data_IF_911769595377
#
_entry.id   IF_911769595377
#
_cell.length_a   1.000
_cell.length_b   1.000
_cell.length_c   1.000
_cell.angle_alpha   90.00
_cell.angle_beta   90.00
_cell.angle_gamma   90.00
#
_symmetry.space_group_name_H-M   'P 1'
#
loop_
_entity.id
_entity.type
_entity.pdbx_description
1 polymer ?
#
# COMPACT_ATOMS: atom_id res chain seq x y z
N UNK A 1 -13.04 -29.33 6.67
CA UNK A 1 -11.91 -29.09 7.60
C UNK A 1 -11.40 -28.21 7.25
N UNK A 2 -11.06 -27.23 8.22
CA UNK A 2 -9.82 -25.90 8.46
C UNK A 2 -8.64 -26.75 8.71
N UNK A 3 -7.51 -26.37 7.53
CA UNK A 3 -6.05 -26.83 7.73
C UNK A 3 -5.76 -25.85 9.10
N UNK A 4 -4.35 -26.88 9.05
CA UNK A 4 -4.32 -26.05 10.36
C UNK A 4 -3.09 -25.03 10.05
N UNK A 5 -3.00 -24.50 8.64
CA UNK A 5 -2.37 -23.62 8.10
C UNK A 5 -3.15 -22.21 8.33
N UNK A 6 -4.56 -22.48 7.54
CA UNK A 6 -6.23 -21.30 8.06
C UNK A 6 -6.00 -21.11 9.58
N UNK A 7 -5.83 -21.88 10.22
CA UNK A 7 -5.97 -21.55 11.96
C UNK A 7 -5.24 -20.60 12.48
N UNK A 8 -4.00 -21.05 12.33
CA UNK A 8 -2.97 -20.24 13.26
C UNK A 8 -2.37 -18.85 12.09
N UNK A 9 -2.76 -18.94 10.71
CA UNK A 9 -2.89 -17.64 9.86
C UNK A 9 -3.87 -17.02 10.50
N UNK A 10 -4.91 -16.99 10.46
CA UNK A 10 -6.05 -16.33 11.19
C UNK A 10 -6.27 -16.06 12.09
N UNK A 11 -5.71 -17.00 13.38
CA UNK A 11 -5.32 -16.48 15.00
C UNK A 11 -4.32 -15.18 14.91
N UNK A 12 -3.27 -15.10 13.62
CA UNK A 12 -2.07 -14.46 14.10
C UNK A 12 -2.91 -12.86 13.07
N UNK A 13 -3.38 -12.84 12.25
CA UNK A 13 -4.10 -11.72 11.59
C UNK A 13 -5.17 -10.99 12.78
N UNK A 14 -6.15 -12.18 13.27
CA UNK A 14 -6.65 -11.14 14.16
C UNK A 14 -5.90 -10.81 15.19
N UNK A 15 -4.92 -11.42 15.77
CA UNK A 15 -4.12 -10.45 17.12
C UNK A 15 -3.50 -9.05 16.58
N UNK A 16 -3.03 -8.94 15.11
CA UNK A 16 -2.91 -7.61 14.61
C UNK A 16 -3.91 -6.94 13.84
N UNK A 17 -5.45 -7.15 14.26
CA UNK A 17 -6.32 -6.65 14.01
C UNK A 17 -6.89 -6.51 12.67
N UNK A 18 -6.95 -7.73 11.77
CA UNK A 18 -6.91 -8.53 10.32
C UNK A 18 -8.18 -9.23 10.84
N UNK A 19 -9.31 -8.37 10.05
CA UNK A 19 -10.17 -9.81 10.25
C UNK A 19 -10.82 -9.70 8.54
N UNK A 20 -11.99 -10.84 8.48
CA UNK A 20 -12.89 -11.01 7.70
C UNK A 20 -12.58 -11.68 5.91
N UNK A 21 -11.14 -12.20 5.80
CA UNK A 21 -10.46 -13.02 5.12
C UNK A 21 -11.40 -14.36 4.99
N UNK A 22 -11.75 -14.71 4.18
CA UNK A 22 -12.94 -15.68 3.43
C UNK A 22 -11.72 -16.82 3.47
N UNK A 23 -12.37 -18.15 3.52
CA UNK A 23 -11.20 -19.39 3.43
C UNK A 23 -10.36 -19.25 1.89
N UNK A 24 -10.97 -18.70 0.49
CA UNK A 24 -10.70 -18.77 -0.36
C UNK A 24 -9.28 -18.20 -0.22
N UNK A 25 -9.55 -16.45 0.27
CA UNK A 25 -8.06 -15.89 0.03
C UNK A 25 -7.12 -16.27 1.04
N UNK A 26 -7.59 -17.39 1.55
CA UNK A 26 -5.91 -18.05 2.21
C UNK A 26 -5.52 -19.41 1.75
N UNK A 27 -6.87 -19.96 1.05
CA UNK A 27 -6.15 -20.93 -0.73
C UNK A 27 -5.52 -20.05 -1.21
N UNK A 28 -5.57 -18.95 -2.09
CA UNK A 28 -5.33 -18.59 -2.72
C UNK A 28 -3.44 -17.87 -2.42
N UNK A 29 -3.43 -17.11 -0.82
CA UNK A 29 -2.37 -16.92 -0.26
C UNK A 29 -1.83 -18.20 -0.36
N UNK A 30 -1.44 -19.47 -0.10
CA UNK A 30 -1.15 -20.72 0.26
C UNK A 30 -0.58 -21.05 -1.45
N UNK A 31 -1.25 -20.83 -2.14
CA UNK A 31 -1.13 -20.41 -3.83
C UNK A 31 0.26 -20.09 -4.02
N UNK A 32 -0.06 -18.56 -4.03
CA UNK A 32 1.26 -17.59 -3.95
C UNK A 32 2.15 -17.79 -3.64
N UNK A 33 2.57 -17.89 -1.81
CA UNK A 33 3.76 -18.60 -1.43
C UNK A 33 4.51 -20.29 -1.67
N UNK A 34 3.77 -20.66 -2.48
CA UNK A 34 3.57 -22.22 -2.54
C UNK A 34 3.83 -23.27 -1.79
N UNK A 35 3.16 -22.92 -1.24
CA UNK A 35 2.87 -24.04 0.18
C UNK A 35 2.08 -25.46 -0.03
N UNK A 36 3.23 -25.83 -0.15
CA UNK A 36 2.73 -27.60 -0.81
C UNK A 36 2.29 -28.65 0.63
N UNK A 37 2.24 -28.47 1.60
CA UNK A 37 1.78 -29.13 2.63
C UNK A 37 1.27 -27.75 4.13
N UNK A 38 -0.58 -27.56 3.30
CA UNK A 38 -1.15 -27.10 4.56
C UNK A 38 -1.63 -27.36 6.10
N UNK A 39 -1.00 -28.30 6.24
CA UNK A 39 -1.35 -29.50 7.45
C UNK A 39 0.02 -29.52 8.15
N UNK A 40 1.05 -29.15 8.00
CA UNK A 40 2.12 -28.95 8.28
C UNK A 40 2.99 -27.75 7.66
N UNK A 41 2.84 -26.52 7.95
CA UNK A 41 3.21 -24.96 7.23
C UNK A 41 4.53 -24.81 8.30
N UNK A 42 5.77 -24.38 8.06
CA UNK A 42 6.81 -23.53 8.45
C UNK A 42 6.28 -22.68 8.68
N UNK A 43 6.89 -22.21 9.91
CA UNK A 43 7.25 -21.03 10.59
C UNK A 43 7.41 -19.41 9.71
N UNK A 44 8.16 -19.68 8.64
CA UNK A 44 8.41 -19.02 7.64
C UNK A 44 7.29 -18.92 6.36
N UNK A 45 6.67 -19.83 6.27
CA UNK A 45 5.68 -19.61 5.44
C UNK A 45 4.24 -19.08 6.17
N UNK A 46 4.00 -19.45 7.49
CA UNK A 46 3.29 -19.02 8.24
C UNK A 46 3.40 -17.32 8.25
N UNK A 47 4.71 -16.81 8.31
CA UNK A 47 5.07 -15.41 8.23
C UNK A 47 4.42 -14.98 6.75
N UNK A 48 5.56 -15.56 5.53
CA UNK A 48 4.80 -14.92 4.39
C UNK A 48 3.48 -14.77 4.02
N UNK A 49 2.33 -15.71 4.74
CA UNK A 49 1.15 -15.81 4.22
C UNK A 49 0.36 -14.86 5.04
N UNK A 50 0.99 -14.52 6.22
CA UNK A 50 0.44 -13.39 7.26
C UNK A 50 0.53 -11.85 6.45
N UNK A 51 2.23 -12.06 5.80
CA UNK A 51 2.11 -10.96 5.44
C UNK A 51 1.78 -10.50 4.00
N UNK A 52 1.92 -11.22 2.91
CA UNK A 52 0.95 -11.09 1.54
C UNK A 52 -0.71 -10.83 2.15
N UNK A 53 -1.51 -11.62 3.09
CA UNK A 53 -3.07 -11.19 3.30
C UNK A 53 -2.71 -9.77 3.64
N UNK A 54 -2.26 -9.68 4.69
CA UNK A 54 -2.26 -8.25 5.09
C UNK A 54 -2.12 -6.93 4.12
N UNK A 55 -0.82 -6.87 3.54
CA UNK A 55 -0.87 -6.44 1.90
C UNK A 55 -1.55 -6.55 1.02
N UNK A 56 -2.71 -7.54 0.58
CA UNK A 56 -3.28 -7.68 0.07
C UNK A 56 -4.70 -7.34 0.29
N UNK A 57 -4.93 -7.04 1.90
CA UNK A 57 -6.01 -6.09 2.58
C UNK A 57 -6.08 -4.88 2.47
N UNK A 58 -5.00 -4.09 2.67
CA UNK A 58 -4.30 -2.98 2.24
C UNK A 58 -4.41 -2.57 0.63
N UNK A 59 -4.08 -3.67 -0.19
CA UNK A 59 -3.80 -2.94 -1.38
C UNK A 59 -5.46 -2.94 -2.08
N UNK A 60 -6.33 -3.92 -1.37
CA UNK A 60 -7.85 -4.12 -1.32
C UNK A 60 -8.45 -2.76 -1.43
N UNK A 61 -8.18 -2.04 0.00
CA UNK A 61 -8.58 -1.48 0.28
C UNK A 61 -8.14 0.26 -0.42
N UNK A 62 -7.03 0.01 -1.34
CA UNK A 62 -6.85 1.26 -1.84
C UNK A 62 -7.21 1.52 -3.22
N UNK A 63 -8.32 -0.41 -3.83
CA UNK A 63 -9.33 -0.27 -4.90
C UNK A 63 -10.03 0.23 -4.66
N UNK A 64 -10.80 0.98 -3.59
CA UNK A 64 -12.05 1.06 -3.45
C UNK A 64 -12.39 2.24 -3.35
N UNK A 65 -11.51 3.21 -3.34
CA UNK A 65 -11.63 4.71 -2.85
C UNK A 65 -11.15 5.16 -4.08
N UNK A 66 -12.13 4.88 -5.21
CA UNK A 66 -13.02 6.10 -6.25
C UNK A 66 -14.59 6.38 -5.46
N UNK A 67 -14.44 6.74 -4.38
CA UNK A 67 -15.42 7.73 -3.84
C UNK A 67 -15.60 8.01 -2.25
N UNK A 68 -14.92 9.07 -2.30
CA UNK A 68 -14.69 9.90 -0.83
C UNK A 68 -14.15 9.45 0.25
N UNK A 69 -13.09 9.53 0.80
CA UNK A 69 -12.97 10.55 2.21
C UNK A 69 -11.59 10.41 3.04
N UNK A 70 -11.15 11.37 2.53
CA UNK A 70 -10.03 12.34 3.27
C UNK A 70 -9.18 11.31 4.98
N UNK A 71 -8.23 10.62 4.69
CA UNK A 71 -6.92 10.51 5.52
C UNK A 71 -5.31 9.89 5.03
N UNK A 72 -4.48 11.06 5.36
CA UNK A 72 -3.06 11.41 4.97
C UNK A 72 -2.70 10.19 6.02
N UNK A 73 -2.36 8.82 5.57
CA UNK A 73 -0.76 8.60 5.20
C UNK A 73 0.07 8.33 4.65
N UNK A 74 1.26 9.03 4.42
CA UNK A 74 2.21 9.17 2.96
C UNK A 74 3.48 8.41 3.65
N UNK A 75 3.99 7.82 2.48
CA UNK A 75 5.74 7.27 1.96
C UNK A 75 5.62 6.40 1.97
N UNK A 76 6.94 5.72 0.98
CA UNK A 76 7.14 6.17 -0.38
C UNK A 76 7.37 5.01 -1.33
N UNK A 77 6.69 4.87 -2.35
CA UNK A 77 6.78 3.71 -3.33
C UNK A 77 7.44 4.72 -4.34
N UNK A 78 8.84 4.85 -5.16
CA UNK A 78 9.36 5.20 -6.03
C UNK A 78 8.41 4.64 -7.50
N UNK A 79 7.59 5.64 -8.05
CA UNK A 79 6.82 5.47 -9.34
C UNK A 79 7.86 6.60 -9.80
N UNK A 80 8.15 6.30 -10.85
CA UNK A 80 8.30 7.68 -11.82
C UNK A 80 6.88 7.96 -12.48
N UNK A 81 6.31 8.97 -11.28
CA UNK A 81 5.49 9.40 -11.69
C UNK A 81 5.82 10.89 -12.40
N UNK A 82 5.55 11.17 -14.01
CA UNK A 82 5.47 12.31 -14.52
C UNK A 82 4.70 13.51 -13.51
N UNK A 83 5.62 14.32 -12.54
CA UNK A 83 4.91 15.44 -11.64
C UNK A 83 3.71 15.72 -12.36
N UNK A 84 2.82 15.79 -11.45
CA UNK A 84 1.39 16.95 -12.33
C UNK A 84 1.75 18.34 -12.27
N UNK A 85 0.95 18.74 -12.67
CA UNK A 85 1.28 20.45 -12.81
C UNK A 85 1.24 21.19 -11.41
N UNK A 86 0.39 20.49 -10.79
CA UNK A 86 0.23 20.85 -9.47
C UNK A 86 1.52 20.73 -8.35
N UNK A 87 2.16 19.50 -8.62
CA UNK A 87 3.05 19.24 -7.73
C UNK A 87 4.35 19.95 -8.16
N UNK A 88 4.38 20.27 -9.77
CA UNK A 88 5.60 20.90 -9.87
C UNK A 88 5.43 22.48 -10.02
N UNK A 89 3.92 23.13 -9.49
CA UNK A 89 4.12 24.14 -8.96
C UNK A 89 4.65 24.35 -7.44
N UNK A 90 4.27 23.40 -6.96
CA UNK A 90 4.78 23.38 -5.11
C UNK A 90 6.35 23.43 -5.29
N UNK A 91 7.00 22.51 -6.29
CA UNK A 91 8.61 22.25 -6.17
C UNK A 91 8.97 23.66 -6.09
N UNK A 92 8.52 24.41 -7.65
CA UNK A 92 8.85 25.73 -8.11
C UNK A 92 9.13 26.42 -6.65
N UNK A 93 7.92 26.55 -6.57
CA UNK A 93 7.93 27.30 -5.37
C UNK A 93 8.98 27.34 -3.92
N UNK A 94 8.91 26.15 -3.59
CA UNK A 94 9.39 25.90 -2.61
C UNK A 94 11.20 25.82 -2.81
N UNK A 95 11.37 25.78 -4.14
CA UNK A 95 12.87 25.78 -4.88
C UNK A 95 12.94 27.42 -4.64
N UNK A 96 12.34 28.27 -5.00
CA UNK A 96 12.72 29.76 -5.27
C UNK A 96 12.64 30.58 -3.56
N UNK A 97 11.98 29.76 -3.01
CA UNK A 97 11.83 30.27 -1.91
C UNK A 97 12.71 29.91 -0.36
N UNK A 98 13.47 28.80 -1.19
CA UNK A 98 14.49 28.08 -0.59
C UNK A 98 16.13 29.07 -0.96
N UNK A 99 16.05 29.34 -2.09
CA UNK A 99 16.81 30.83 -2.76
C UNK A 99 16.73 32.20 -2.03
N UNK A 100 16.05 32.49 -1.49
CA UNK A 100 14.78 33.59 -0.93
C UNK A 100 14.68 34.47 -2.42
N UNK A 101 14.14 33.93 -3.24
CA UNK A 101 13.82 34.88 -4.29
C UNK A 101 12.02 34.29 -4.21
N UNK A 102 11.20 35.68 -4.12
CA UNK A 102 9.80 35.59 -4.17
C UNK A 102 9.20 35.35 -5.61
N UNK A 103 8.49 34.11 -6.04
CA UNK A 103 8.35 34.50 -7.09
C UNK A 103 6.99 34.76 -7.36
N UNK A 104 6.22 34.86 -8.14
CA UNK A 104 4.54 35.77 -7.90
C UNK A 104 4.05 34.34 -8.77
N UNK A 105 3.23 33.85 -8.37
CA UNK A 105 2.03 33.15 -8.71
C UNK A 105 2.28 32.46 -10.44
N UNK A 106 2.11 33.44 -11.31
CA UNK A 106 1.94 33.57 -12.78
C UNK A 106 3.03 32.89 -13.35
N UNK A 107 4.40 33.16 -12.55
CA UNK A 107 5.70 33.20 -13.20
C UNK A 107 6.16 31.29 -11.91
N UNK A 108 5.38 31.50 -11.24
CA UNK A 108 5.35 29.62 -10.71
C UNK A 108 4.80 28.94 -12.00
N UNK A 109 3.44 29.03 -12.18
CA UNK A 109 2.76 28.51 -13.29
C UNK A 109 3.37 28.36 -14.33
N UNK A 110 4.09 29.71 -15.03
CA UNK A 110 4.79 29.35 -16.25
C UNK A 110 6.19 28.29 -16.34
N UNK A 111 6.51 28.40 -15.07
CA UNK A 111 7.86 27.49 -15.27
C UNK A 111 7.54 26.03 -14.82
N UNK A 112 7.24 26.07 -13.86
CA UNK A 112 6.13 24.47 -13.99
C UNK A 112 4.99 23.73 -15.45
N UNK A 113 4.74 24.90 -16.15
CA UNK A 113 4.13 24.45 -17.42
C UNK A 113 5.04 24.23 -18.62
N UNK A 114 6.31 24.34 -18.52
CA UNK A 114 7.00 24.27 -19.68
C UNK A 114 8.28 22.68 -19.51
#
# INVERSE_FOLDING_TARGET
MANKFINIVRNRLYKKGYQGFTKQEFIDCAIAIGLEDMDNPTKEELNKAVEFLIDKQLNQLSKVEEEENIVNVTLPEREETALTKSEKQDLVQQQSESMGITLNEQDVIAIASN
#
